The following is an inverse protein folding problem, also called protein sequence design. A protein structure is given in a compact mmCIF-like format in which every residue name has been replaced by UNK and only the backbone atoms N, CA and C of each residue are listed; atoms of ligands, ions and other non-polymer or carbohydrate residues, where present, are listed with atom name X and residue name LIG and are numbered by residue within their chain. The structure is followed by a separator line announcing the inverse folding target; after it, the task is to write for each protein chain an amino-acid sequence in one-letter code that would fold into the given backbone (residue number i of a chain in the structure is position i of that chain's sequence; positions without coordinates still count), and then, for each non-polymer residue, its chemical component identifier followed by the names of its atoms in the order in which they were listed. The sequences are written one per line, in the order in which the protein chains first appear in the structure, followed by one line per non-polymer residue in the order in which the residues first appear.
data_IF_112340249214
#
_entry.id   IF_112340249214
#
_cell.length_a   1.000
_cell.length_b   1.000
_cell.length_c   1.000
_cell.angle_alpha   90.00
_cell.angle_beta   90.00
_cell.angle_gamma   90.00
#
_symmetry.space_group_name_H-M   'P 1'
#
loop_
_entity.id
_entity.type
_entity.pdbx_description
1 polymer ?
#
# COMPACT_ATOMS: atom_id res chain seq x y z
N UNK A 1 -6.43 -21.88 37.86
CA UNK A 1 -6.26 -20.53 36.94
C UNK A 1 -5.45 -20.23 35.96
N UNK A 2 -6.06 -20.14 34.57
CA UNK A 2 -5.24 -19.96 33.50
C UNK A 2 -4.51 -18.29 33.44
N UNK A 3 -3.22 -18.51 33.21
CA UNK A 3 -2.63 -16.76 33.55
C UNK A 3 -2.76 -15.70 32.81
N UNK A 4 -3.39 -14.91 33.06
CA UNK A 4 -4.17 -13.91 32.43
C UNK A 4 -3.27 -13.61 31.56
N UNK A 5 -1.89 -13.06 31.13
CA UNK A 5 -1.21 -13.74 30.18
C UNK A 5 -2.03 -14.34 28.87
N UNK A 6 -2.53 -15.12 28.77
CA UNK A 6 -2.93 -16.01 27.67
C UNK A 6 -4.12 -15.05 27.04
N UNK A 7 -4.87 -14.55 27.87
CA UNK A 7 -6.12 -13.75 27.25
C UNK A 7 -5.52 -12.53 26.16
N UNK A 8 -5.08 -12.30 26.68
CA UNK A 8 -3.99 -10.63 26.50
C UNK A 8 -2.86 -11.04 24.74
N UNK A 9 -2.66 -12.25 24.56
CA UNK A 9 -2.56 -12.62 23.37
C UNK A 9 -3.68 -12.93 22.53
N UNK A 10 -4.06 -13.63 23.52
CA UNK A 10 -5.45 -14.25 22.25
C UNK A 10 -6.08 -12.88 21.93
N UNK A 11 -6.34 -11.90 22.86
CA UNK A 11 -7.28 -10.81 22.17
C UNK A 11 -6.20 -9.96 21.54
N UNK A 12 -4.89 -9.95 21.40
CA UNK A 12 -3.88 -8.89 20.38
C UNK A 12 -3.67 -9.95 18.90
N UNK A 13 -3.86 -11.25 19.09
CA UNK A 13 -4.21 -12.12 17.77
C UNK A 13 -5.64 -12.13 17.30
N UNK A 14 -6.84 -11.57 17.87
CA UNK A 14 -8.30 -11.14 17.84
C UNK A 14 -8.45 -10.15 16.89
N UNK A 15 -7.31 -9.19 17.50
CA UNK A 15 -7.35 -8.09 17.10
C UNK A 15 -7.08 -7.67 15.58
N UNK A 16 -6.06 -8.73 15.28
CA UNK A 16 -4.62 -8.96 13.87
C UNK A 16 -6.04 -9.42 12.90
N UNK A 17 -6.82 -10.60 13.29
CA UNK A 17 -7.99 -11.08 12.47
C UNK A 17 -9.09 -10.37 12.26
N UNK A 18 -9.95 -9.26 12.98
CA UNK A 18 -10.62 -8.02 12.82
C UNK A 18 -10.01 -7.53 11.81
N UNK A 19 -8.48 -6.39 11.80
CA UNK A 19 -8.16 -5.56 11.35
C UNK A 19 -8.27 -6.15 9.53
N UNK A 20 -7.95 -7.54 9.69
CA UNK A 20 -7.37 -8.35 8.32
C UNK A 20 -9.02 -8.44 7.52
N UNK A 21 -10.15 -8.45 8.35
CA UNK A 21 -11.45 -8.70 7.76
C UNK A 21 -11.55 -6.87 7.95
N UNK A 22 -11.13 -6.29 7.86
CA UNK A 22 -12.02 -4.65 7.55
C UNK A 22 -12.96 -4.16 8.77
N UNK A 23 -12.85 -5.04 9.77
CA UNK A 23 -13.94 -5.08 10.82
C UNK A 23 -13.40 -3.85 12.27
N UNK A 24 -13.02 -2.80 11.51
CA UNK A 24 -11.87 -1.79 12.27
C UNK A 24 -12.06 -1.38 13.57
N UNK A 25 -13.71 -1.27 13.69
CA UNK A 25 -14.45 -0.88 15.48
C UNK A 25 -14.21 -2.34 16.27
N UNK A 26 -14.14 -3.21 15.72
CA UNK A 26 -14.13 -4.09 16.53
C UNK A 26 -12.41 -5.02 16.54
N UNK A 27 -11.34 -4.33 15.77
CA UNK A 27 -10.17 -4.56 16.22
C UNK A 27 -9.42 -3.23 17.26
N UNK A 28 -10.38 -2.42 16.99
CA UNK A 28 -9.70 -0.91 18.23
C UNK A 28 -10.38 -1.48 19.44
N UNK A 29 -11.69 -1.75 19.30
CA UNK A 29 -11.90 -2.37 21.02
C UNK A 29 -11.08 -3.29 21.52
N UNK A 30 -10.94 -4.47 20.92
CA UNK A 30 -9.95 -5.40 20.73
C UNK A 30 -9.13 -5.17 21.37
N UNK A 31 -7.76 -4.16 20.34
CA UNK A 31 -6.43 -3.76 21.24
C UNK A 31 -6.20 -2.83 22.01
N UNK A 32 -7.74 -1.77 22.18
CA UNK A 32 -7.52 -1.24 23.61
C UNK A 32 -7.42 -2.10 24.88
N UNK A 33 -8.19 -2.99 24.49
CA UNK A 33 -8.39 -4.17 25.86
C UNK A 33 -7.24 -5.21 26.17
N UNK A 34 -6.76 -5.35 24.86
CA UNK A 34 -5.11 -5.99 24.89
C UNK A 34 -4.27 -5.02 25.58
N UNK A 35 -4.34 -3.59 24.72
CA UNK A 35 -3.47 -2.59 25.67
C UNK A 35 -3.33 -2.62 27.08
N UNK A 36 -4.41 -2.26 27.88
CA UNK A 36 -4.55 -2.25 28.98
C UNK A 36 -3.91 -3.60 29.96
N UNK A 37 -4.33 -4.70 29.48
CA UNK A 37 -3.83 -5.57 29.99
C UNK A 37 -2.32 -6.16 30.01
N UNK A 38 -1.47 -5.71 28.98
CA UNK A 38 -0.35 -5.90 28.44
C UNK A 38 0.36 -4.44 29.40
N UNK A 39 -0.10 -3.53 29.64
CA UNK A 39 0.38 -2.68 29.88
C UNK A 39 0.21 -2.95 31.62
N UNK A 40 -0.21 -3.69 32.55
CA UNK A 40 -0.55 -4.22 33.91
C UNK A 40 0.55 -5.27 33.77
N UNK A 41 0.65 -5.83 33.05
CA UNK A 41 1.04 -7.21 33.07
C UNK A 41 2.60 -7.08 32.85
N UNK A 42 3.26 -6.39 31.48
CA UNK A 42 4.13 -6.35 31.15
C UNK A 42 4.70 -5.58 30.69
N UNK A 43 4.24 -3.70 31.48
CA UNK A 43 5.05 -2.46 31.49
C UNK A 43 4.57 -1.54 29.61
N UNK A 44 4.97 -0.63 30.10
CA UNK A 44 4.34 0.44 29.20
C UNK A 44 5.56 0.04 27.65
N UNK A 45 6.98 -0.06 27.85
CA UNK A 45 7.85 -0.42 27.24
C UNK A 45 8.50 -1.80 26.76
N UNK A 46 7.65 -2.63 27.00
CA UNK A 46 7.66 -4.06 26.98
C UNK A 46 7.52 -4.18 25.04
N UNK A 47 7.99 -5.23 24.81
CA UNK A 47 7.91 -5.44 23.11
C UNK A 47 6.55 -5.74 22.63
N UNK A 48 6.05 -6.68 23.65
CA UNK A 48 4.68 -6.97 23.07
C UNK A 48 3.60 -5.67 23.26
N UNK A 49 3.72 -4.71 24.28
CA UNK A 49 2.64 -3.99 24.99
C UNK A 49 3.14 -2.90 23.93
N UNK A 50 4.17 -2.41 23.06
CA UNK A 50 4.69 -1.52 21.81
C UNK A 50 3.90 -2.28 20.91
N UNK A 51 4.26 -3.40 20.40
CA UNK A 51 3.45 -4.23 19.49
C UNK A 51 2.22 -3.97 18.93
N UNK A 52 1.22 -3.80 20.03
CA UNK A 52 0.17 -3.70 20.30
C UNK A 52 -0.32 -2.19 20.22
N UNK A 53 0.58 -1.30 20.75
CA UNK A 53 0.06 0.25 20.16
C UNK A 53 0.25 0.73 18.76
N UNK A 54 1.68 -0.38 18.17
CA UNK A 54 1.54 0.03 16.63
C UNK A 54 0.34 -0.35 15.99
N UNK A 55 -0.34 -1.58 16.47
CA UNK A 55 -1.66 -2.02 15.55
C UNK A 55 -2.51 -1.59 16.13
N UNK A 56 -2.50 -0.70 16.79
CA UNK A 56 -3.68 0.18 17.42
C UNK A 56 -3.72 1.56 16.57
N UNK A 57 -2.19 2.10 16.15
CA UNK A 57 -2.07 3.18 15.43
C UNK A 57 -2.55 3.02 13.60
N UNK A 58 -1.98 1.46 12.98
CA UNK A 58 -2.37 1.06 12.08
C UNK A 58 -4.02 1.11 11.70
N UNK A 59 -4.74 0.50 13.03
CA UNK A 59 -6.08 0.80 12.85
C UNK A 59 -6.68 2.02 12.53
N UNK A 60 -6.27 2.93 13.63
CA UNK A 60 -6.43 4.61 13.33
C UNK A 60 -6.61 4.85 12.06
N UNK A 61 -5.24 4.57 11.29
CA UNK A 61 -4.78 5.02 10.14
C UNK A 61 -6.22 4.64 9.43
N UNK A 62 -6.55 3.25 9.09
CA UNK A 62 -7.22 2.91 8.52
C UNK A 62 -9.02 3.32 8.90
N UNK A 63 -9.20 4.15 9.93
CA UNK A 63 -10.34 4.19 10.01
C UNK A 63 -10.34 5.76 9.73
N UNK A 64 -9.11 6.39 9.15
CA UNK A 64 -8.96 7.68 9.20
C UNK A 64 -8.58 8.78 10.68
N UNK A 65 -8.55 8.37 11.50
CA UNK A 65 -8.15 8.83 12.63
C UNK A 65 -6.48 9.23 13.18
N UNK A 66 -6.14 10.16 12.19
CA UNK A 66 -4.78 10.35 11.72
C UNK A 66 -4.28 10.83 13.01
N UNK A 67 -4.85 11.70 13.54
CA UNK A 67 -4.00 12.34 14.71
C UNK A 67 -4.07 11.08 15.79
N UNK A 68 -5.05 10.37 16.52
CA UNK A 68 -5.31 9.07 17.27
C UNK A 68 -3.75 8.13 16.73
N UNK A 69 -3.65 7.60 15.50
CA UNK A 69 -2.72 6.73 15.04
C UNK A 69 -1.52 7.73 15.21
N UNK A 70 -0.99 8.96 14.56
CA UNK A 70 0.14 9.99 15.41
C UNK A 70 0.58 9.34 16.43
N UNK A 71 -0.40 9.56 17.69
CA UNK A 71 -0.15 9.44 18.64
C UNK A 71 0.19 8.05 19.03
N UNK A 72 0.14 7.11 18.59
CA UNK A 72 0.24 5.95 18.60
C UNK A 72 1.63 5.44 18.15
N UNK A 73 1.63 5.70 16.76
CA UNK A 73 2.77 5.70 16.14
C UNK A 73 4.31 6.11 16.97
N UNK A 74 4.04 7.47 17.28
CA UNK A 74 5.26 8.44 18.20
C UNK A 74 5.45 7.40 19.53
N UNK A 75 3.90 7.06 20.25
CA UNK A 75 4.63 6.35 21.40
C UNK A 75 5.31 4.92 21.53
N UNK A 76 4.82 4.45 20.17
CA UNK A 76 5.69 3.21 20.13
C UNK A 76 7.05 3.63 19.30
N UNK A 77 6.89 4.47 18.93
CA UNK A 77 8.63 4.79 18.46
C UNK A 77 9.59 5.17 19.37
N UNK A 78 9.08 6.33 20.51
CA UNK A 78 9.50 6.50 21.60
C UNK A 78 10.36 4.98 22.09
N UNK A 79 9.03 4.59 22.60
CA UNK A 79 9.27 3.20 23.63
C UNK A 79 10.29 2.14 22.55
N UNK A 80 10.21 2.38 21.41
CA UNK A 80 11.42 1.24 20.34
C UNK A 80 12.75 1.57 20.60
N UNK A 81 12.67 2.87 20.41
CA UNK A 81 14.10 3.36 20.51
C UNK A 81 14.29 3.88 21.55
N UNK A 82 14.38 3.71 22.70
CA UNK A 82 14.50 3.31 23.94
C UNK A 82 14.83 1.70 25.03
N UNK A 83 13.88 1.06 24.45
CA UNK A 83 14.40 0.08 24.68
C UNK A 83 15.66 -1.09 23.67
N UNK A 84 15.43 -0.94 22.44
CA UNK A 84 16.03 -1.38 21.00
C UNK A 84 17.17 -0.83 20.43
N UNK A 85 16.64 0.49 20.52
CA UNK A 85 17.94 1.76 20.00
C UNK A 85 17.03 2.17 18.63
N UNK A 86 17.68 3.03 17.73
CA UNK A 86 17.05 3.80 16.68
C UNK A 86 17.16 2.99 15.21
N UNK A 87 18.20 2.12 15.29
CA UNK A 87 18.11 0.87 14.28
C UNK A 87 17.71 -0.08 14.58
N UNK A 88 16.89 -0.61 15.45
CA UNK A 88 16.33 -1.80 15.58
C UNK A 88 14.96 -1.79 14.56
N UNK A 89 15.28 -3.06 14.20
CA UNK A 89 13.78 -3.56 13.41
C UNK A 89 12.33 -3.16 13.71
N UNK A 90 12.06 -3.03 14.52
CA UNK A 90 11.23 -2.57 15.25
C UNK A 90 11.01 -1.44 15.37
N UNK A 91 11.80 -0.11 15.47
CA UNK A 91 11.79 1.34 15.38
C UNK A 91 12.06 1.90 13.94
N UNK A 92 12.36 1.24 13.21
CA UNK A 92 12.45 1.75 11.89
C UNK A 92 11.23 1.29 10.81
N UNK A 93 10.43 0.01 11.56
CA UNK A 93 9.04 0.17 10.88
C UNK A 93 8.41 0.78 11.59
N UNK A 94 8.12 1.25 12.56
CA UNK A 94 7.65 3.12 12.91
C UNK A 94 7.78 3.85 12.27
N UNK A 95 8.81 4.23 12.35
CA UNK A 95 9.42 5.08 11.55
C UNK A 95 8.61 5.32 9.85
N UNK A 96 8.70 4.04 9.24
CA UNK A 96 8.15 3.72 7.90
C UNK A 96 6.55 4.43 8.24
N UNK A 97 5.93 3.74 9.04
CA UNK A 97 4.42 4.28 9.68
C UNK A 97 4.27 5.40 9.43
N UNK A 98 4.98 5.92 10.05
CA UNK A 98 5.08 7.38 10.48
C UNK A 98 4.90 8.01 9.30
N UNK A 99 6.00 8.18 7.63
CA UNK A 99 5.68 8.00 6.85
C UNK A 99 4.79 8.01 5.88
N UNK A 100 3.89 6.70 5.47
CA UNK A 100 2.71 6.78 5.41
C UNK A 100 1.87 7.56 6.14
N UNK A 101 2.04 7.81 7.42
CA UNK A 101 0.55 8.79 8.24
C UNK A 101 0.53 10.12 7.59
N UNK A 102 2.42 10.67 7.96
CA UNK A 102 2.13 12.17 7.37
C UNK A 102 2.10 12.37 5.57
N UNK A 103 2.29 11.34 4.57
CA UNK A 103 1.71 11.34 3.52
C UNK A 103 -0.04 11.48 3.06
N UNK A 104 -0.45 10.64 4.26
CA UNK A 104 -2.13 10.40 3.95
C UNK A 104 -2.42 11.84 4.66
N UNK A 105 -2.00 12.72 5.43
CA UNK A 105 -2.22 13.84 5.51
C UNK A 105 -1.86 15.48 5.18
N UNK A 106 -1.16 14.51 4.09
CA UNK A 106 -0.81 16.14 3.23
C UNK A 106 0.60 16.63 3.53
N UNK A 107 1.05 16.35 4.38
CA UNK A 107 2.88 16.66 5.19
C UNK A 107 4.00 16.20 4.56
N UNK A 108 3.90 16.24 3.30
CA UNK A 108 4.78 16.15 2.38
C UNK A 108 6.20 15.89 2.85
N UNK A 109 6.62 17.15 4.10
CA UNK A 109 8.30 17.25 3.88
C UNK A 109 8.58 16.19 5.06
N UNK A 110 7.42 15.88 6.05
CA UNK A 110 7.83 15.16 7.12
C UNK A 110 7.60 13.64 6.98
N UNK A 111 6.90 13.01 6.23
CA UNK A 111 6.62 11.68 5.16
C UNK A 111 7.81 11.52 4.45
N UNK A 112 8.38 13.09 3.67
CA UNK A 112 9.94 12.65 2.92
C UNK A 112 11.04 12.02 4.11
N UNK A 113 11.24 13.17 4.98
CA UNK A 113 11.87 12.65 6.12
C UNK A 113 12.10 11.36 6.81
N UNK A 114 10.95 11.23 7.17
CA UNK A 114 10.51 9.77 7.94
C UNK A 114 11.14 8.37 6.83
N UNK A 115 10.55 8.39 5.61
CA UNK A 115 10.83 7.34 4.71
C UNK A 115 12.55 7.46 4.52
N UNK A 116 13.06 8.35 4.34
CA UNK A 116 14.64 8.46 3.98
C UNK A 116 15.05 8.15 5.35
N UNK A 117 14.97 8.72 6.70
CA UNK A 117 15.18 8.13 8.26
C UNK A 117 15.83 6.65 8.19
N UNK A 118 13.38 6.26 7.52
CA UNK A 118 13.64 4.72 7.56
C UNK A 118 14.71 3.30 6.62
N UNK A 119 14.88 4.41 5.18
CA UNK A 119 15.51 4.18 4.55
C UNK A 119 17.37 3.52 4.45
N UNK A 120 17.80 5.09 5.09
CA UNK A 120 19.22 4.70 5.86
C UNK A 120 19.22 4.14 6.85
N UNK A 121 18.48 3.87 8.15
CA UNK A 121 18.50 2.64 9.06
C UNK A 121 18.29 1.31 8.18
N UNK A 122 17.83 0.87 7.44
CA UNK A 122 17.49 -0.22 6.98
C UNK A 122 18.81 -1.01 6.43
N UNK A 123 19.19 0.14 5.35
CA UNK A 123 20.35 -0.02 4.44
C UNK A 123 21.64 -0.32 5.41
N UNK A 124 21.87 0.51 6.60
CA UNK A 124 22.98 0.05 7.74
C UNK A 124 22.23 -1.16 8.79
N UNK A 125 21.49 -1.43 8.71
CA UNK A 125 20.70 -2.72 10.07
C UNK A 125 21.56 -4.07 8.75
N UNK A 126 22.06 -4.90 9.55
CA UNK A 126 22.59 -5.99 9.32
C UNK A 126 21.40 -6.79 8.85
N UNK A 127 20.38 -6.64 9.52
CA UNK A 127 19.17 -7.99 9.30
C UNK A 127 18.56 -7.64 8.23
N UNK A 128 18.48 -6.47 6.98
CA UNK A 128 18.35 -6.00 6.48
C UNK A 128 19.13 -5.74 5.19
N UNK A 129 19.73 -4.71 5.05
CA UNK A 129 20.75 -4.01 4.04
C UNK A 129 19.45 -4.00 3.16
N UNK A 130 20.45 -3.49 1.95
CA UNK A 130 20.27 -2.77 0.86
C UNK A 130 18.64 -3.49 0.06
N UNK A 131 18.85 -4.68 -0.16
CA UNK A 131 18.08 -5.91 -0.95
C UNK A 131 17.13 -6.75 -0.62
N UNK A 132 16.63 -6.02 0.91
CA UNK A 132 16.13 -6.95 1.79
C UNK A 132 14.51 -6.63 1.28
N UNK A 133 13.98 -7.05 1.51
CA UNK A 133 11.87 -6.86 1.07
C UNK A 133 11.46 -5.29 1.87
N UNK A 134 12.01 -5.25 2.91
CA UNK A 134 11.16 -4.23 3.67
C UNK A 134 12.06 -3.07 3.79
N UNK A 135 13.23 -3.21 3.51
CA UNK A 135 14.08 -1.53 2.69
C UNK A 135 13.80 -1.64 1.19
N UNK A 136 13.34 -2.11 0.41
CA UNK A 136 12.84 -1.94 -1.39
C UNK A 136 11.35 -1.85 -1.19
N UNK A 137 10.84 -2.12 -0.10
CA UNK A 137 8.87 -1.32 0.87
C UNK A 137 9.11 -0.01 0.67
N UNK A 138 9.99 0.09 1.52
CA UNK A 138 10.63 1.99 1.65
C UNK A 138 10.85 2.60 0.73
N UNK A 139 11.46 1.87 0.10
CA UNK A 139 12.32 2.81 -1.21
C UNK A 139 11.44 2.78 -2.55
N UNK A 140 10.54 1.81 -2.39
CA UNK A 140 8.98 1.99 -3.45
C UNK A 140 8.20 2.89 -2.87
N UNK A 141 7.87 3.12 -1.35
CA UNK A 141 7.22 4.36 -1.24
C UNK A 141 7.64 5.88 -1.27
N UNK A 142 9.18 5.81 -0.95
CA UNK A 142 9.45 7.13 -1.30
C UNK A 142 9.04 7.28 -2.94
N UNK A 143 9.08 6.04 -3.51
CA UNK A 143 9.12 6.46 -5.41
C UNK A 143 7.67 7.53 -5.02
N UNK A 144 6.78 6.41 -4.97
CA UNK A 144 5.60 6.87 -4.54
C UNK A 144 5.58 8.71 -3.75
N UNK A 145 6.01 8.81 -2.99
CA UNK A 145 5.89 10.01 -2.61
C UNK A 145 6.67 11.39 -3.45
N UNK A 146 7.52 10.79 -4.27
CA UNK A 146 8.63 11.54 -5.11
C UNK A 146 7.54 11.87 -6.46
N UNK A 147 6.56 10.74 -6.75
CA UNK A 147 6.03 11.01 -8.12
C UNK A 147 4.45 12.09 -7.85
N UNK A 148 4.00 11.91 -6.26
CA UNK A 148 3.02 12.89 -5.75
C UNK A 148 3.56 14.34 -5.72
N UNK A 149 4.77 14.75 -5.47
CA UNK A 149 5.11 15.91 -5.75
C UNK A 149 5.54 16.53 -7.08
N UNK A 150 5.24 15.81 -7.69
CA UNK A 150 5.79 16.30 -9.15
C UNK A 150 7.52 15.66 -9.64
N UNK A 151 8.29 15.02 -8.68
CA UNK A 151 9.49 14.49 -8.82
C UNK A 151 9.84 13.59 -9.65
N UNK A 152 9.27 13.30 -10.85
CA UNK A 152 9.10 11.92 -11.21
C UNK A 152 10.44 11.42 -11.28
N UNK A 153 11.77 12.36 -11.89
CA UNK A 153 13.52 11.42 -12.46
C UNK A 153 13.48 10.78 -11.22
N UNK A 154 13.44 11.20 -9.85
CA UNK A 154 13.22 10.43 -8.68
C UNK A 154 12.56 9.84 -8.30
N UNK A 155 11.14 9.58 -8.22
CA UNK A 155 10.57 8.43 -9.06
C UNK A 155 10.60 7.67 -9.42
N UNK A 156 11.38 7.58 -10.60
CA UNK A 156 11.47 6.95 -11.42
C UNK A 156 13.19 5.96 -10.84
N UNK A 157 13.73 6.59 -10.11
CA UNK A 157 15.27 5.69 -9.89
C UNK A 157 14.62 4.80 -8.46
N UNK A 158 13.86 5.69 -7.53
CA UNK A 158 13.26 4.80 -6.90
C UNK A 158 12.82 3.45 -7.59
N UNK A 159 12.07 3.59 -8.07
CA UNK A 159 10.71 2.37 -8.41
C UNK A 159 11.75 1.66 -9.04
N UNK A 160 12.78 2.00 -10.30
CA UNK A 160 13.58 0.72 -10.76
C UNK A 160 14.35 0.46 -9.84
N UNK A 161 15.04 0.54 -8.59
CA UNK A 161 15.82 0.42 -7.80
C UNK A 161 14.95 -0.90 -6.81
N UNK A 162 13.38 -0.55 -6.32
CA UNK A 162 12.64 -1.51 -6.11
C UNK A 162 12.66 -2.86 -6.75
N UNK A 163 12.07 -2.42 -8.02
CA UNK A 163 11.75 -3.41 -8.70
C UNK A 163 12.90 -3.83 -9.18
N UNK A 164 14.55 -4.23 -9.35
CA UNK A 164 15.32 -4.87 -9.14
C UNK A 164 15.97 -5.72 -8.16
N UNK A 165 15.20 -5.37 -7.39
CA UNK A 165 15.69 -5.59 -5.69
C UNK A 165 14.40 -6.69 -5.23
N UNK A 166 13.29 -6.40 -5.95
CA UNK A 166 11.71 -7.38 -5.80
C UNK A 166 12.30 -8.71 -6.67
N UNK A 167 12.20 -8.20 -8.00
CA UNK A 167 12.47 -9.24 -8.97
C UNK A 167 13.55 -10.10 -8.55
N UNK A 168 15.16 -9.63 -8.22
CA UNK A 168 15.68 -10.79 -7.33
C UNK A 168 15.12 -11.54 -5.95
N UNK A 169 14.85 -10.75 -5.23
CA UNK A 169 14.02 -11.47 -3.83
C UNK A 169 13.32 -12.05 -4.14
N UNK A 170 12.30 -12.61 -4.87
CA UNK A 170 10.95 -13.27 -5.06
C UNK A 170 10.68 -13.39 -6.41
N UNK A 171 11.53 -12.80 -7.65
CA UNK A 171 11.18 -13.33 -9.05
C UNK A 171 9.95 -11.88 -9.65
N UNK A 172 9.87 -12.38 -10.60
CA UNK A 172 9.50 -11.48 -11.91
C UNK A 172 7.48 -11.56 -10.98
N UNK A 173 6.72 -12.31 -11.16
CA UNK A 173 5.58 -12.37 -10.63
C UNK A 173 5.14 -12.65 -9.53
N UNK A 174 6.12 -11.49 -8.42
CA UNK A 174 5.39 -11.85 -6.93
C UNK A 174 4.72 -10.32 -6.86
N UNK A 175 3.73 -10.34 -6.08
CA UNK A 175 2.88 -9.22 -6.19
C UNK A 175 3.51 -7.60 -6.26
N UNK A 176 4.43 -7.75 -4.95
CA UNK A 176 5.43 -6.83 -4.60
C UNK A 176 5.52 -6.56 -6.24
N UNK A 177 6.51 -7.12 -7.14
CA UNK A 177 7.45 -6.97 -7.85
C UNK A 177 5.95 -6.15 -9.04
N UNK A 178 5.13 -6.57 -9.02
CA UNK A 178 4.11 -6.51 -10.30
C UNK A 178 3.63 -5.21 -10.03
N UNK A 179 3.25 -4.74 -8.38
CA UNK A 179 2.91 -3.57 -7.96
C UNK A 179 4.08 -1.93 -8.22
N UNK A 180 5.34 -2.51 -8.14
CA UNK A 180 6.52 -2.00 -8.39
C UNK A 180 6.11 -1.18 -9.93
N UNK A 181 5.78 -2.53 -10.83
CA UNK A 181 5.98 -2.33 -12.80
C UNK A 181 4.79 -1.64 -12.93
N UNK A 182 2.97 -1.80 -12.24
CA UNK A 182 2.89 -0.99 -12.64
C UNK A 182 2.76 0.64 -11.97
N UNK A 183 3.57 0.95 -10.78
CA UNK A 183 3.51 2.46 -10.32
C UNK A 183 4.30 2.84 -11.44
N UNK A 184 5.85 2.15 -11.70
CA UNK A 184 6.73 2.90 -13.33
C UNK A 184 5.25 2.93 -14.45
N UNK A 185 4.89 2.29 -14.82
CA UNK A 185 3.74 2.32 -16.04
C UNK A 185 3.00 3.91 -15.76
N UNK A 186 2.59 4.22 -14.09
CA UNK A 186 1.76 5.24 -14.07
C UNK A 186 2.56 6.37 -14.18
N UNK A 187 4.21 6.22 -13.66
CA UNK A 187 5.00 6.99 -14.15
C UNK A 187 5.48 7.57 -15.33
N UNK A 188 5.38 6.84 -16.32
CA UNK A 188 6.05 6.94 -17.67
C UNK A 188 4.73 7.35 -17.96
N UNK A 189 3.29 7.16 -18.13
CA UNK A 189 2.28 7.75 -18.62
C UNK A 189 2.53 9.13 -18.24
N UNK A 190 2.60 9.57 -16.65
CA UNK A 190 2.49 10.77 -16.54
C UNK A 190 3.85 12.00 -17.36
N UNK A 191 4.57 11.13 -17.41
CA UNK A 191 6.02 11.72 -18.05
C UNK A 191 5.91 11.82 -19.76
N UNK A 192 4.10 11.22 -20.02
CA UNK A 192 3.79 10.86 -21.69
C UNK A 192 4.69 10.10 -22.35
N UNK A 193 5.63 8.89 -21.61
CA UNK A 193 6.54 8.00 -22.25
C UNK A 193 5.23 6.55 -22.82
N UNK A 194 3.99 7.18 -23.13
CA UNK A 194 3.18 5.97 -23.37
C UNK A 194 3.67 4.71 -23.89
N UNK A 195 4.77 4.68 -24.36
CA UNK A 195 5.09 3.13 -25.10
C UNK A 195 5.90 2.35 -24.16
N UNK A 196 6.09 2.97 -22.77
CA UNK A 196 7.31 2.42 -21.89
C UNK A 196 5.88 2.07 -20.78
N UNK A 197 5.00 2.94 -20.18
CA UNK A 197 3.97 2.76 -19.76
C UNK A 197 2.95 1.49 -20.53
N UNK A 198 3.21 1.37 -21.14
CA UNK A 198 2.21 0.08 -22.24
C UNK A 198 2.82 -1.41 -21.80
N UNK A 199 3.90 -0.92 -21.97
CA UNK A 199 4.91 -2.17 -21.77
C UNK A 199 5.05 -2.68 -19.92
N UNK A 200 4.66 -1.75 -19.45
CA UNK A 200 5.03 -2.29 -18.42
C UNK A 200 3.84 -2.53 -17.27
N UNK A 201 2.62 -1.77 -17.71
CA UNK A 201 1.10 -2.76 -17.71
C UNK A 201 0.81 -4.02 -18.22
N UNK A 202 1.88 -4.28 -19.26
CA UNK A 202 1.51 -5.78 -20.02
C UNK A 202 1.78 -6.30 -19.19
N UNK A 203 3.16 -5.84 -18.41
CA UNK A 203 3.95 -6.90 -17.73
C UNK A 203 2.89 -7.16 -16.65
N UNK A 204 2.69 -6.19 -15.75
CA UNK A 204 2.25 -5.90 -14.64
C UNK A 204 0.61 -7.19 -15.01
N UNK A 205 -0.25 -6.83 -15.87
CA UNK A 205 -1.30 -7.70 -16.58
C UNK A 205 -1.13 -9.28 -16.85
N UNK A 206 0.19 -9.42 -16.92
CA UNK A 206 0.63 -11.01 -17.35
C UNK A 206 0.64 -11.47 -16.30
N UNK A 207 1.53 -10.69 -15.12
CA UNK A 207 1.62 -11.54 -13.89
C UNK A 207 0.92 -11.23 -12.94
N UNK A 208 -0.05 -11.10 -13.00
CA UNK A 208 -1.20 -10.94 -12.30
C UNK A 208 -2.18 -11.50 -12.73
N UNK A 209 -2.59 -11.64 -14.04
CA UNK A 209 -3.06 -13.08 -14.85
C UNK A 209 -2.63 -14.53 -14.16
N UNK A 210 -1.58 -14.75 -14.23
CA UNK A 210 -0.81 -15.72 -13.83
C UNK A 210 -1.03 -16.10 -12.41
N UNK A 211 -0.79 -15.12 -11.51
CA UNK A 211 -0.64 -14.90 -9.96
C UNK A 211 -1.96 -14.98 -9.48
N UNK A 212 -2.84 -14.37 -9.97
CA UNK A 212 -4.32 -14.34 -9.18
C UNK A 212 -5.67 -14.95 -10.01
N UNK A 213 -5.28 -15.10 -11.55
CA UNK A 213 -6.46 -15.52 -12.42
C UNK A 213 -6.73 -14.10 -13.13
N UNK A 214 -7.60 -13.86 -13.66
CA UNK A 214 -8.21 -12.05 -15.02
C UNK A 214 -8.84 -11.60 -14.38
N UNK A 215 -9.95 -12.25 -13.35
CA UNK A 215 -11.13 -11.67 -12.93
C UNK A 215 -10.85 -10.95 -11.45
N UNK A 216 -9.14 -10.94 -10.90
CA UNK A 216 -8.92 -10.79 -9.52
C UNK A 216 -8.75 -9.32 -9.52
N UNK A 217 -9.05 -8.83 -8.86
CA UNK A 217 -9.49 -6.84 -8.78
C UNK A 217 -8.38 -6.20 -9.03
N UNK A 218 -7.29 -6.48 -8.47
CA UNK A 218 -6.07 -6.38 -8.83
C UNK A 218 -5.22 -6.38 -10.48
N UNK A 219 -5.47 -7.46 -11.01
CA UNK A 219 -5.75 -7.65 -12.38
C UNK A 219 -6.35 -6.67 -12.93
N UNK A 220 -7.74 -6.53 -13.08
CA UNK A 220 -8.92 -5.54 -13.43
C UNK A 220 -8.34 -4.68 -13.14
N UNK A 221 -7.79 -3.70 -12.24
CA UNK A 221 -7.00 -2.52 -12.29
C UNK A 221 -5.97 -2.01 -13.14
N UNK A 222 -5.03 -3.14 -13.38
CA UNK A 222 -4.38 -3.10 -14.48
C UNK A 222 -4.79 -2.82 -15.66
N UNK A 223 -6.21 -3.42 -16.08
CA UNK A 223 -6.61 -3.48 -17.22
C UNK A 223 -7.38 -1.79 -17.34
N UNK A 224 -8.01 -1.49 -16.56
CA UNK A 224 -8.28 -0.27 -16.36
C UNK A 224 -7.61 0.91 -16.84
N UNK A 225 -6.17 0.82 -16.14
CA UNK A 225 -5.02 1.99 -16.58
C UNK A 225 -4.94 1.46 -18.13
N UNK A 226 -4.45 0.24 -18.32
CA UNK A 226 -4.37 0.39 -19.68
C UNK A 226 -5.26 0.75 -20.67
N UNK A 227 -7.12 0.24 -20.18
CA UNK A 227 -7.61 1.52 -21.26
C UNK A 227 -7.71 2.81 -21.11
N UNK A 228 -7.17 3.30 -19.83
CA UNK A 228 -6.87 5.02 -19.49
C UNK A 228 -5.65 5.09 -20.48
N UNK A 229 -4.59 4.50 -21.00
CA UNK A 229 -3.57 4.24 -21.22
C UNK A 229 -3.50 4.45 -23.34
N UNK A 230 -4.81 3.85 -23.27
CA UNK A 230 -5.13 3.45 -24.95
C UNK A 230 -5.67 4.52 -25.17
N UNK A 231 -6.56 5.31 -24.36
CA UNK A 231 -7.40 6.56 -24.40
C UNK A 231 -6.68 7.44 -24.43
N UNK A 232 -5.10 7.54 -23.52
CA UNK A 232 -4.54 8.56 -24.52
C UNK A 232 -3.63 8.42 -25.00
N UNK A 233 -3.45 7.42 -25.94
CA UNK A 233 -2.88 6.92 -27.54
C UNK A 233 -4.01 7.71 -28.48
N UNK A 234 -5.18 7.91 -28.28
CA UNK A 234 -6.51 7.67 -28.82
C UNK A 234 -6.80 6.25 -30.04
N UNK A 235 -6.05 5.18 -29.19
CA UNK A 235 -6.65 3.86 -29.82
C UNK A 235 -8.36 3.71 -28.71
N UNK A 236 -9.18 4.33 -29.78
CA UNK A 236 -10.35 4.15 -28.87
C UNK A 236 -10.98 2.98 -29.16
N UNK A 237 -10.81 1.69 -29.66
CA UNK A 237 -11.55 0.68 -30.11
C UNK A 237 -10.93 -0.25 -28.57
N UNK A 238 -9.42 0.19 -28.33
CA UNK A 238 -8.71 -1.00 -27.23
C UNK A 238 -8.87 -0.11 -26.08
N UNK A 239 -9.01 1.13 -26.10
CA UNK A 239 -9.79 1.19 -24.67
C UNK A 239 -11.48 0.77 -24.44
N UNK A 240 -12.01 0.64 -25.30
CA UNK A 240 -13.51 0.19 -25.27
C UNK A 240 -13.38 -0.84 -24.65
N UNK A 241 -12.27 -2.27 -25.09
CA UNK A 241 -12.23 -3.14 -24.97
C UNK A 241 -11.53 -3.35 -23.33
N UNK A 242 -10.86 -2.72 -22.82
CA UNK A 242 -10.74 -2.91 -21.73
C UNK A 242 -11.57 -2.38 -20.57
N UNK A 243 -11.75 -1.17 -20.91
CA UNK A 243 -13.06 -0.68 -20.33
C UNK A 243 -14.57 -2.03 -19.84
N UNK A 244 -14.89 -2.51 -20.94
CA UNK A 244 -15.63 -3.70 -20.53
C UNK A 244 -15.35 -4.39 -19.80
N UNK A 245 -13.83 -5.09 -20.50
CA UNK A 245 -13.43 -6.54 -19.52
C UNK A 245 -13.35 -5.74 -17.82
N UNK A 246 -12.70 -4.53 -17.39
CA UNK A 246 -12.53 -4.28 -16.05
C UNK A 246 -14.64 -4.24 -15.28
N UNK A 247 -14.72 -3.69 -16.40
CA UNK A 247 -16.65 -3.64 -15.65
C UNK A 247 -17.15 -5.14 -15.55
N UNK A 248 -16.93 -5.57 -16.55
CA UNK A 248 -17.72 -6.95 -16.36
C UNK A 248 -16.83 -7.99 -15.06
N UNK A 249 -15.49 -7.88 -15.07
CA UNK A 249 -15.04 -8.73 -13.93
C UNK A 249 -15.00 -7.68 -12.43
N UNK A 250 -15.15 -6.67 -12.45
CA UNK A 250 -15.59 -5.47 -11.11
C UNK A 250 -17.16 -5.93 -10.69
N UNK A 251 -17.92 -5.75 -11.62
CA UNK A 251 -19.56 -5.86 -11.28
C UNK A 251 -19.54 -7.77 -11.15
N UNK A 252 -18.55 -8.72 -11.35
CA UNK A 252 -18.76 -10.23 -10.83
C UNK A 252 -18.41 -9.84 -9.40
N UNK A 253 -17.13 -9.31 -9.40
CA UNK A 253 -16.20 -9.39 -7.72
C UNK A 253 -17.15 -8.81 -6.47
N UNK A 254 -18.02 -7.26 -6.73
CA UNK A 254 -18.15 -6.85 -5.98
C UNK A 254 -19.69 -6.11 -6.31
N UNK A 255 -20.20 -6.38 -7.34
CA UNK A 255 -21.17 -6.42 -7.38
C UNK A 255 -21.56 -4.36 -8.77
N UNK A 256 -22.57 -4.53 -9.21
CA UNK A 256 -22.74 -3.21 -9.78
C UNK A 256 -22.53 -1.90 -9.02
N UNK A 257 -23.26 -2.21 -8.01
CA UNK A 257 -23.14 -0.33 -6.98
C UNK A 257 -21.60 -0.20 -6.42
N UNK A 258 -20.68 -1.00 -6.63
CA UNK A 258 -19.33 -0.94 -5.92
C UNK A 258 -18.53 0.37 -6.55
N UNK A 259 -18.12 1.13 -5.77
CA UNK A 259 -17.57 2.23 -6.55
C UNK A 259 -16.79 2.19 -7.13
N UNK A 260 -15.02 1.11 -6.99
CA UNK A 260 -14.70 1.04 -7.92
C UNK A 260 -15.25 0.45 -9.72
N UNK A 261 -16.34 -0.57 -9.12
CA UNK A 261 -16.97 -0.74 -10.39
C UNK A 261 -17.92 0.83 -10.91
N UNK A 262 -18.46 1.43 -10.70
CA UNK A 262 -18.95 3.01 -10.89
C UNK A 262 -18.00 3.26 -11.43
N UNK A 263 -16.51 3.95 -10.69
CA UNK A 263 -15.66 4.31 -11.64
C UNK A 263 -15.25 3.79 -13.09
N UNK A 264 -15.01 2.63 -13.31
CA UNK A 264 -15.08 1.87 -14.45
C UNK A 264 -15.96 2.35 -15.44
N UNK A 265 -16.97 2.42 -14.81
CA UNK A 265 -18.76 2.71 -15.75
C UNK A 265 -18.77 3.72 -16.10
N UNK A 266 -18.25 5.23 -15.37
CA UNK A 266 -18.18 6.05 -15.81
C UNK A 266 -16.78 6.26 -16.35
N UNK A 267 -15.75 5.72 -16.67
CA UNK A 267 -14.60 5.90 -17.87
C UNK A 267 -15.16 5.00 -18.68
N UNK A 268 -15.90 4.31 -18.71
CA UNK A 268 -16.69 3.34 -20.53
C UNK A 268 -17.59 4.48 -20.90
N UNK A 269 -18.26 5.16 -19.98
CA UNK A 269 -19.63 6.05 -20.18
C UNK A 269 -19.24 7.64 -20.97
N UNK A 270 -17.94 8.16 -20.04
CA UNK A 270 -16.89 9.05 -20.90
C UNK A 270 -16.17 8.55 -22.10
N UNK A 271 -15.75 7.60 -22.68
CA UNK A 271 -15.61 7.15 -23.62
C UNK A 271 -16.99 7.11 -24.49
N UNK A 272 -17.49 6.42 -24.55
CA UNK A 272 -18.90 7.25 -25.31
C UNK A 272 -19.58 7.92 -25.77
N UNK A 273 -19.37 9.01 -24.43
CA UNK A 273 -19.52 10.62 -25.02
C UNK A 273 -18.79 10.72 -26.14
N UNK A 274 -17.33 10.52 -25.88
CA UNK A 274 -16.36 11.46 -26.93
C UNK A 274 -16.97 10.80 -27.92
N UNK A 275 -17.43 9.72 -28.21
CA UNK A 275 -17.32 9.04 -29.56
C UNK A 275 -18.54 9.10 -30.05
N UNK A 276 -19.70 10.38 -29.44
CA UNK A 276 -20.76 10.65 -29.63
C UNK A 276 -22.30 9.22 -29.41
N UNK A 277 -21.43 8.51 -28.92
CA UNK A 277 -22.54 7.53 -29.02
C UNK A 277 -23.44 7.18 -27.36
N UNK A 278 -24.10 8.36 -27.90
CA UNK A 278 -24.81 8.83 -26.45
C UNK A 278 -25.85 8.27 -26.07
N UNK A 279 -26.80 7.19 -26.40
CA UNK A 279 -28.15 5.75 -25.95
C UNK A 279 -26.68 5.26 -25.05
N UNK A 280 -25.48 4.85 -25.34
CA UNK A 280 -24.61 4.08 -24.77
C UNK A 280 -23.83 4.94 -23.45
N UNK A 281 -23.58 5.92 -23.47
CA UNK A 281 -22.87 6.88 -22.54
C UNK A 281 -23.63 6.98 -21.22
#
# INVERSE_FOLDING_TARGET
MVTDNGIEWALHRLGLLYAAQGKLDEAEKTYQRALQGKEKALGLDHESTLGTVNNLGLVYADQGKLDEAEKMFQRALQGYEKTWGPYSTMTLNIVHNLGNLYKSQGKLDEAENMYQRALQGKEKAKEWGPDHPSTLNTVNNLGVHYADQGKLDEAEKMYQRALQGYEKAWGPDHPSTLDTVRNLGVLYKSQGKLDEAEKMYQQALQGREKAWGPDHTSTLDTVNDLGNLYQSQGKLDETEKMYQRALQGKEKAWGPDHISTLDTANDLGSLYQSQGKLDEA
#
